data_IF_895051050878
#
_entry.id   IF_895051050878
#
_cell.length_a   1.000
_cell.length_b   1.000
_cell.length_c   1.000
_cell.angle_alpha   90.00
_cell.angle_beta   90.00
_cell.angle_gamma   90.00
#
_symmetry.space_group_name_H-M   'P 1'
#
loop_
_entity.id
_entity.type
_entity.pdbx_description
1 polymer ?
#
# COMPACT_ATOMS: atom_id res chain seq x y z
N UNK A 1 0.86 14.65 -2.33
CA UNK A 1 1.87 13.92 -1.75
C UNK A 1 2.66 14.21 -2.87
N UNK A 2 4.39 14.30 -2.29
CA UNK A 2 5.68 14.52 -3.25
C UNK A 2 5.82 13.73 -4.51
N UNK A 3 6.34 14.04 -5.44
CA UNK A 3 6.39 13.16 -6.54
C UNK A 3 8.03 12.89 -5.93
N UNK A 4 8.10 10.99 -6.25
CA UNK A 4 9.38 10.21 -5.88
C UNK A 4 9.22 9.54 -4.50
N UNK A 5 7.82 9.51 -4.20
CA UNK A 5 7.28 9.13 -2.74
C UNK A 5 6.89 7.59 -2.87
N UNK A 6 6.69 7.05 -1.75
CA UNK A 6 6.12 5.54 -1.34
C UNK A 6 4.65 5.83 -0.83
N UNK A 7 4.06 5.24 -1.35
CA UNK A 7 2.20 4.81 -1.00
C UNK A 7 1.73 3.61 -0.93
N UNK A 8 1.38 3.17 0.37
CA UNK A 8 0.69 1.85 0.71
C UNK A 8 -0.56 2.30 0.70
N UNK A 9 -1.46 1.26 -0.45
CA UNK A 9 -2.54 1.39 -0.15
C UNK A 9 -3.36 0.11 0.39
N UNK A 10 -4.37 0.50 1.09
CA UNK A 10 -5.03 -1.23 2.10
C UNK A 10 -6.26 -1.70 1.27
N UNK A 11 -5.90 -3.10 0.77
CA UNK A 11 -7.50 -3.40 0.26
C UNK A 11 -7.27 -3.22 -1.10
N UNK A 12 -8.01 -4.19 -1.80
CA UNK A 12 -8.19 -4.50 -3.13
C UNK A 12 -8.97 -4.66 -4.16
N UNK A 13 -10.10 -4.17 -2.92
CA UNK A 13 -11.43 -3.55 -3.75
C UNK A 13 -11.95 -1.94 -4.51
N UNK A 14 -12.68 -2.03 -5.10
CA UNK A 14 -12.72 -0.49 -6.07
C UNK A 14 -11.96 0.46 -5.36
N UNK A 15 -12.38 0.72 -4.27
CA UNK A 15 -12.06 2.40 -3.63
C UNK A 15 -10.26 1.83 -3.37
N UNK A 16 -9.86 1.08 -3.37
CA UNK A 16 -8.07 0.25 -3.03
C UNK A 16 -7.75 0.61 -4.93
N UNK A 17 -8.37 0.49 -5.75
CA UNK A 17 -7.80 0.06 -7.30
C UNK A 17 -8.00 1.96 -7.20
N UNK A 18 -9.02 2.29 -6.89
CA UNK A 18 -8.83 3.99 -7.12
C UNK A 18 -7.61 4.49 -6.37
N UNK A 19 -7.48 4.29 -5.15
CA UNK A 19 -6.14 4.59 -4.38
C UNK A 19 -4.66 4.51 -4.98
N UNK A 20 -4.52 3.36 -6.02
CA UNK A 20 -3.20 2.81 -6.39
C UNK A 20 -3.49 4.10 -7.67
N UNK A 21 -4.41 4.52 -8.59
CA UNK A 21 -4.29 5.16 -9.73
C UNK A 21 -4.30 7.00 -9.45
N UNK A 22 -5.01 7.45 -8.04
CA UNK A 22 -4.81 8.23 -7.44
C UNK A 22 -3.41 8.59 -6.83
N UNK A 23 -2.49 7.51 -6.61
CA UNK A 23 -1.18 7.68 -5.87
C UNK A 23 -0.69 8.31 -7.20
N UNK A 24 -0.58 7.15 -8.22
CA UNK A 24 0.59 7.26 -9.74
C UNK A 24 0.25 8.38 -10.13
N UNK A 25 -0.97 8.99 -10.04
CA UNK A 25 -1.33 10.32 -10.46
C UNK A 25 -0.69 11.61 -10.32
N UNK A 26 -0.65 11.68 -8.15
CA UNK A 26 0.14 12.48 -7.91
C UNK A 26 1.90 12.09 -7.34
N UNK A 27 2.50 11.47 -8.31
CA UNK A 27 3.75 11.29 -8.90
C UNK A 27 4.40 10.15 -7.71
N UNK A 28 3.65 9.05 -7.53
CA UNK A 28 4.41 8.40 -6.24
C UNK A 28 5.42 7.41 -7.07
N UNK A 29 6.20 7.57 -6.81
CA UNK A 29 7.13 6.39 -8.00
C UNK A 29 6.85 4.59 -6.91
N UNK A 30 6.46 4.60 -6.06
CA UNK A 30 6.07 3.25 -5.49
C UNK A 30 4.68 3.23 -4.52
N UNK A 31 4.28 2.43 -5.54
CA UNK A 31 2.80 2.31 -4.95
C UNK A 31 2.49 0.92 -4.56
N UNK A 32 2.75 0.62 -2.74
CA UNK A 32 2.44 -0.84 -2.39
C UNK A 32 0.98 -1.24 -2.33
N UNK A 33 0.44 -2.47 -3.14
CA UNK A 33 -0.89 -2.55 -2.62
C UNK A 33 -0.86 -3.60 -1.50
N UNK A 34 -1.78 -3.84 -0.75
CA UNK A 34 -2.33 -4.78 0.62
C UNK A 34 -3.12 -4.93 0.18
N UNK A 35 -2.94 -6.20 -0.54
CA UNK A 35 -4.19 -7.11 -0.51
C UNK A 35 -3.95 -8.63 -1.10
N UNK A 36 -5.58 -9.84 -1.36
CA UNK A 36 -5.03 -11.22 -1.73
C UNK A 36 -6.12 -11.74 -2.47
N UNK A 37 -6.68 -10.30 -3.32
CA UNK A 37 -7.76 -11.36 -4.46
C UNK A 37 -6.81 -11.29 -5.98
N UNK A 38 -6.66 -12.45 -6.28
CA UNK A 38 -5.68 -12.26 -7.65
C UNK A 38 -6.05 -11.70 -8.72
N UNK A 39 -7.68 -11.55 -9.03
CA UNK A 39 -7.79 -10.60 -9.79
C UNK A 39 -7.72 -9.05 -9.72
N UNK A 40 -7.98 -9.04 -8.63
CA UNK A 40 -7.65 -7.34 -8.50
C UNK A 40 -5.99 -7.03 -8.16
N UNK A 41 -5.59 -8.06 -7.51
CA UNK A 41 -4.50 -8.07 -7.96
C UNK A 41 -3.61 -7.58 -9.10
N UNK A 42 -4.20 -8.20 -9.87
CA UNK A 42 -3.86 -7.96 -11.68
C UNK A 42 -4.16 -6.87 -12.18
N UNK A 43 -5.07 -6.24 -11.67
CA UNK A 43 -5.69 -4.95 -11.82
C UNK A 43 -5.21 -4.00 -11.78
N UNK A 44 -4.87 -3.84 -9.76
CA UNK A 44 -3.96 -3.02 -9.85
C UNK A 44 -2.72 -2.50 -10.47
N UNK A 45 -2.01 -3.87 -10.78
CA UNK A 45 -0.72 -3.56 -11.34
C UNK A 45 -0.65 -3.02 -12.55
N UNK A 46 -2.05 -2.86 -13.32
CA UNK A 46 -2.45 -2.49 -14.64
C UNK A 46 -2.52 -0.90 -14.12
N UNK A 47 -3.15 -0.69 -13.58
CA UNK A 47 -3.22 0.76 -12.94
C UNK A 47 -1.79 1.32 -12.07
N UNK A 48 -1.12 0.93 -11.90
CA UNK A 48 0.53 1.48 -11.90
C UNK A 48 0.49 0.72 -10.18
N UNK A 49 0.07 -0.29 -9.83
CA UNK A 49 1.08 -1.00 -8.50
C UNK A 49 2.48 -1.40 -8.67
N UNK A 50 3.34 -1.08 -7.66
CA UNK A 50 4.48 -1.56 -8.35
C UNK A 50 5.02 -2.81 -7.37
N UNK A 51 4.37 -2.86 -6.33
CA UNK A 51 4.33 -3.79 -5.66
C UNK A 51 2.84 -4.59 -4.48
N UNK A 52 2.90 -5.45 -4.21
CA UNK A 52 1.75 -6.67 -3.73
C UNK A 52 2.08 -7.06 -2.70
N UNK A 53 1.70 -6.87 -1.42
CA UNK A 53 1.92 -7.90 -0.41
C UNK A 53 0.57 -8.48 0.13
N UNK A 54 0.26 -9.33 0.43
CA UNK A 54 -0.71 -10.38 0.65
C UNK A 54 -0.28 -10.64 1.63
N UNK A 55 0.13 -10.30 2.82
CA UNK A 55 0.64 -10.81 4.08
C UNK A 55 -0.06 -10.01 4.90
N UNK A 56 -0.28 -10.40 6.03
CA UNK A 56 -1.41 -9.55 7.46
C UNK A 56 -0.57 -9.48 8.48
N UNK A 57 -0.89 -8.29 9.30
CA UNK A 57 0.00 -8.43 10.43
C UNK A 57 0.69 -7.26 10.41
N UNK A 58 2.06 -8.55 11.29
CA UNK A 58 3.18 -8.13 11.46
C UNK A 58 3.94 -8.71 10.27
N UNK A 59 3.72 -9.60 9.34
CA UNK A 59 4.30 -10.34 7.88
C UNK A 59 4.36 -8.85 7.17
N UNK A 60 2.93 -8.23 7.24
CA UNK A 60 2.61 -7.42 6.30
C UNK A 60 3.87 -6.30 6.03
N UNK A 61 3.85 -5.72 7.59
CA UNK A 61 4.61 -4.48 8.15
C UNK A 61 6.15 -5.29 7.75
N UNK A 62 6.68 -5.99 7.64
CA UNK A 62 7.84 -7.01 7.86
C UNK A 62 8.33 -6.91 6.22
N UNK A 63 7.61 -6.71 5.11
CA UNK A 63 7.10 -7.21 3.90
C UNK A 63 7.17 -5.67 3.58
N UNK A 64 6.65 -4.85 4.13
CA UNK A 64 6.63 -3.00 3.68
C UNK A 64 8.11 -2.63 3.61
N UNK A 65 8.46 -2.95 5.04
CA UNK A 65 9.62 -2.49 5.10
C UNK A 65 10.98 -3.11 4.47
N UNK A 66 10.55 -4.14 4.22
CA UNK A 66 11.73 -5.07 3.20
C UNK A 66 11.70 -4.03 1.92
N UNK A 67 10.78 -3.74 0.93
CA UNK A 67 10.18 -3.21 0.06
C UNK A 67 10.65 -1.68 0.12
N UNK A 68 10.78 -1.10 1.33
CA UNK A 68 11.09 0.30 1.44
C UNK A 68 12.37 0.36 1.84
N UNK A 69 13.39 -0.24 1.93
CA UNK A 69 15.18 -0.60 2.47
C UNK A 69 14.79 0.08 4.10
N UNK A 70 13.65 -0.45 4.81
CA UNK A 70 13.00 0.22 6.14
C UNK A 70 13.12 1.04 6.38
N UNK A 71 12.78 1.75 5.44
CA UNK A 71 12.25 3.35 6.19
C UNK A 71 10.65 4.03 5.91
N UNK A 72 10.00 2.07 5.77
CA UNK A 72 8.28 2.22 5.65
C UNK A 72 7.84 3.63 4.51
N UNK A 73 6.65 3.76 4.33
CA UNK A 73 6.18 4.44 3.50
C UNK A 73 5.98 5.96 3.79
N UNK A 74 5.54 6.51 2.92
CA UNK A 74 5.36 8.22 2.71
C UNK A 74 3.92 8.50 3.65
N UNK A 75 3.42 8.18 2.85
CA UNK A 75 1.65 8.04 3.15
C UNK A 75 0.85 6.80 3.25
N UNK A 76 0.20 6.35 3.54
CA UNK A 76 -0.89 5.19 3.62
C UNK A 76 -2.37 5.41 3.28
N UNK A 77 -3.27 4.67 2.47
CA UNK A 77 -4.98 4.81 2.24
C UNK A 77 -5.14 3.35 3.01
N UNK A 78 -5.98 4.09 3.81
CA UNK A 78 -6.73 2.81 4.12
C UNK A 78 -8.27 2.89 3.56
N UNK A 79 -8.10 1.47 2.91
CA UNK A 79 -9.99 1.26 1.96
C UNK A 79 -10.25 0.00 2.33
N UNK A 80 -10.24 -0.65 3.41
CA UNK A 80 -11.19 -1.61 4.00
C UNK A 80 -11.53 -1.34 5.37
N UNK A 81 -11.42 -0.48 6.43
CA UNK A 81 -11.97 -0.36 7.36
C UNK A 81 -11.85 -1.39 8.12
N UNK A 82 -11.34 -2.70 8.41
CA UNK A 82 -11.06 -3.03 9.16
C UNK A 82 -9.87 -3.03 10.26
N UNK A 83 -10.50 -3.25 11.85
CA UNK A 83 -9.47 -2.82 13.21
C UNK A 83 -7.86 -3.54 12.36
N UNK A 84 -7.50 -4.29 11.62
CA UNK A 84 -6.63 -5.33 11.40
C UNK A 84 -5.80 -4.44 10.61
N UNK A 85 -6.48 -3.97 9.92
CA UNK A 85 -5.98 -3.00 8.70
C UNK A 85 -5.66 -1.62 9.39
N UNK A 86 -6.67 -1.36 9.72
CA UNK A 86 -5.91 0.53 10.68
C UNK A 86 -4.94 -0.11 11.67
N UNK A 87 -4.26 -1.14 12.11
CA UNK A 87 -3.41 -1.32 13.20
C UNK A 87 -2.42 -1.16 12.57
N UNK A 88 -2.26 -2.11 11.31
CA UNK A 88 -1.07 -2.50 10.41
C UNK A 88 -0.69 -1.13 9.96
N UNK A 89 -1.78 -0.70 9.16
CA UNK A 89 -1.66 1.27 8.75
C UNK A 89 -0.72 1.97 9.68
N UNK A 90 -1.34 1.95 10.85
CA UNK A 90 -0.63 2.82 11.31
C UNK A 90 0.94 2.21 12.15
N UNK A 91 1.16 0.77 12.37
CA UNK A 91 2.78 0.62 12.01
C UNK A 91 3.36 0.89 11.32
N UNK A 92 3.12 0.79 9.88
CA UNK A 92 3.86 1.23 8.35
C UNK A 92 3.72 2.52 8.97
N UNK A 93 3.16 3.69 9.05
CA UNK A 93 3.53 4.80 8.65
C UNK A 93 4.31 4.96 10.01
N UNK A 94 4.03 4.50 11.23
CA UNK A 94 5.19 4.68 12.18
C UNK A 94 6.54 4.83 11.70
N UNK A 95 7.02 3.95 10.90
CA UNK A 95 8.44 3.55 10.41
C UNK A 95 8.85 4.84 9.51
N UNK A 96 8.16 5.31 9.52
CA UNK A 96 8.44 6.67 8.60
C UNK A 96 9.12 7.55 9.73
N UNK A 97 10.13 7.50 10.14
CA UNK A 97 10.54 8.41 11.29
C UNK A 97 11.53 9.12 10.72
#
# INVERSE_FOLDING_TARGET
MAPGKSVAVFGDGAVGLCGVIAARRLGAEQVILLGRHPDRIALAREFGATDVVSERGDEAVERVRELTDGHGVHSVLECVGLEQSELTAIEIASSIA
#
